data_IF_771045452577
#
_entry.id   IF_771045452577
#
_cell.length_a   1.000
_cell.length_b   1.000
_cell.length_c   1.000
_cell.angle_alpha   90.00
_cell.angle_beta   90.00
_cell.angle_gamma   90.00
#
_symmetry.space_group_name_H-M   'P 1'
#
loop_
_entity.id
_entity.type
_entity.pdbx_description
1 polymer ?
#
# COMPACT_ATOMS: atom_id res chain seq x y z
N UNK A 1 17.33 6.48 -8.46
CA UNK A 1 17.19 5.46 -6.93
C UNK A 1 17.98 5.52 -6.32
N UNK A 2 19.41 5.71 -5.68
CA UNK A 2 20.42 6.33 -5.14
C UNK A 2 19.66 6.80 -3.51
N UNK A 3 19.05 8.50 -4.31
CA UNK A 3 18.49 9.37 -3.75
C UNK A 3 17.41 9.35 -3.09
N UNK A 4 16.54 8.25 -3.82
CA UNK A 4 15.52 8.04 -3.49
C UNK A 4 15.63 6.98 -1.74
N UNK A 5 16.33 6.15 -2.01
CA UNK A 5 16.84 6.11 -0.63
C UNK A 5 17.38 6.98 0.34
N UNK A 6 18.45 7.61 0.01
CA UNK A 6 18.87 8.63 1.07
C UNK A 6 17.46 9.10 1.32
N UNK A 7 16.33 9.58 0.62
CA UNK A 7 15.76 10.59 1.13
C UNK A 7 14.71 9.99 1.97
N UNK A 8 14.31 8.68 1.74
CA UNK A 8 13.76 7.05 2.93
C UNK A 8 14.49 7.64 4.32
N UNK A 9 15.97 7.25 4.10
CA UNK A 9 16.88 6.97 5.45
C UNK A 9 16.36 8.45 6.24
N UNK A 10 16.64 9.15 5.05
CA UNK A 10 17.23 10.51 6.11
C UNK A 10 15.41 11.91 6.26
N UNK A 11 14.37 11.57 5.76
CA UNK A 11 13.06 11.86 6.17
C UNK A 11 12.51 11.41 7.46
N UNK A 12 12.78 9.98 8.22
CA UNK A 12 12.61 9.58 9.68
C UNK A 12 13.22 10.91 10.59
N UNK A 13 14.61 11.05 10.43
CA UNK A 13 14.79 11.76 11.04
C UNK A 13 14.46 13.43 11.00
N UNK A 14 14.66 13.81 9.87
CA UNK A 14 13.53 15.07 9.65
C UNK A 14 12.71 15.57 10.28
N UNK A 15 11.51 14.38 9.91
CA UNK A 15 10.04 14.28 10.57
C UNK A 15 10.24 14.78 12.54
N UNK A 16 11.12 13.54 12.61
CA UNK A 16 11.38 13.98 14.32
C UNK A 16 11.90 15.00 14.67
N UNK A 17 12.75 15.94 14.03
CA UNK A 17 13.62 16.96 14.47
C UNK A 17 12.20 18.13 13.90
N UNK A 18 11.78 18.21 12.66
CA UNK A 18 11.39 19.45 12.30
C UNK A 18 9.28 19.66 13.18
N UNK A 19 8.87 17.92 13.09
CA UNK A 19 7.55 17.89 13.21
C UNK A 19 7.40 16.80 14.30
N UNK A 20 8.31 17.17 15.54
CA UNK A 20 8.11 15.70 16.54
C UNK A 20 7.39 14.26 16.49
N UNK A 21 7.41 13.84 15.01
CA UNK A 21 6.98 12.76 14.40
C UNK A 21 7.90 11.51 13.44
N UNK A 22 7.85 10.77 14.66
CA UNK A 22 8.63 9.44 13.37
C UNK A 22 7.91 7.94 13.53
N UNK A 23 8.36 7.10 13.15
CA UNK A 23 7.97 6.11 12.79
C UNK A 23 7.85 4.74 14.17
N UNK A 24 7.31 3.77 13.84
CA UNK A 24 8.01 2.40 14.96
C UNK A 24 8.09 1.30 14.48
N UNK A 25 8.79 0.28 14.83
CA UNK A 25 9.30 -0.78 14.33
C UNK A 25 8.99 -1.69 15.71
N UNK A 26 8.21 -2.86 15.50
CA UNK A 26 8.04 -3.80 16.44
C UNK A 26 9.32 -4.75 17.05
N UNK A 27 9.89 -5.10 17.61
CA UNK A 27 11.44 -5.87 18.39
C UNK A 27 11.79 -6.75 17.25
N UNK A 28 11.21 -7.38 16.46
CA UNK A 28 10.94 -8.53 15.31
C UNK A 28 11.40 -7.96 13.77
N UNK A 29 11.09 -6.52 13.97
CA UNK A 29 10.64 -6.13 12.12
C UNK A 29 12.52 -5.61 11.86
N UNK A 30 12.66 -5.33 10.94
CA UNK A 30 13.55 -4.62 10.35
C UNK A 30 13.75 -2.98 10.42
N UNK A 31 14.69 -2.23 10.48
CA UNK A 31 14.91 -0.81 10.23
C UNK A 31 14.22 -0.34 8.77
N UNK A 32 14.51 0.95 8.54
CA UNK A 32 14.43 1.58 7.74
C UNK A 32 15.76 1.10 6.57
N UNK A 33 16.80 0.68 6.54
CA UNK A 33 17.86 0.17 5.61
C UNK A 33 17.49 -1.12 5.20
N UNK A 34 16.98 -2.24 6.18
CA UNK A 34 16.48 -3.20 5.90
C UNK A 34 15.26 -3.39 4.74
N UNK A 35 14.34 -2.42 4.77
CA UNK A 35 13.07 -1.99 3.91
C UNK A 35 13.91 -1.32 2.53
N UNK A 36 14.83 -1.13 2.66
CA UNK A 36 15.12 -0.39 1.58
C UNK A 36 15.58 -1.17 0.30
N UNK A 37 16.66 -2.15 1.29
CA UNK A 37 17.13 -3.50 0.86
C UNK A 37 16.06 -4.09 0.21
N UNK A 38 15.28 -4.09 0.73
CA UNK A 38 14.47 -5.48 -0.01
C UNK A 38 13.59 -4.60 -1.14
N UNK A 39 13.29 -3.24 -1.07
CA UNK A 39 12.96 -2.85 -2.59
C UNK A 39 13.65 -2.70 -3.35
N UNK A 40 15.41 -2.50 -3.48
CA UNK A 40 16.39 -2.14 -4.38
C UNK A 40 16.55 -3.81 -5.09
N UNK A 41 16.82 -4.81 -3.83
CA UNK A 41 16.80 -6.14 -4.08
C UNK A 41 14.86 -6.93 -5.02
N UNK A 42 14.25 -6.67 -4.43
CA UNK A 42 13.17 -6.97 -5.51
C UNK A 42 13.24 -6.65 -6.76
N UNK A 43 12.44 -7.80 -7.31
CA UNK A 43 12.33 -8.30 -8.64
C UNK A 43 11.78 -6.87 -9.39
N UNK A 44 10.52 -6.35 -8.66
CA UNK A 44 9.67 -5.46 -9.58
C UNK A 44 11.13 -4.23 -9.87
N UNK A 45 11.81 -3.77 -8.92
CA UNK A 45 12.57 -3.00 -8.76
C UNK A 45 13.81 -3.18 -9.68
N UNK A 46 14.51 -4.56 -9.97
CA UNK A 46 15.43 -4.72 -10.89
C UNK A 46 14.81 -4.57 -12.25
N UNK A 47 13.82 -4.82 -12.59
CA UNK A 47 13.10 -4.99 -13.68
C UNK A 47 12.05 -3.95 -14.31
N UNK A 48 11.46 -3.04 -13.38
CA UNK A 48 10.46 -1.99 -13.49
C UNK A 48 11.10 -0.69 -13.53
N UNK A 49 11.71 -0.72 -12.58
CA UNK A 49 12.51 0.72 -12.07
C UNK A 49 13.87 1.20 -13.32
N UNK A 50 14.28 -0.02 -13.14
CA UNK A 50 15.40 0.05 -14.26
C UNK A 50 15.29 0.33 -15.43
N UNK A 51 14.04 -0.82 -15.94
CA UNK A 51 13.38 0.30 -17.08
C UNK A 51 12.50 1.32 -17.53
N UNK A 52 12.08 1.91 -16.34
CA UNK A 52 11.12 3.31 -16.18
C UNK A 52 12.73 4.09 -16.15
N UNK A 53 13.58 3.78 -15.31
CA UNK A 53 14.89 5.02 -15.61
C UNK A 53 15.92 4.96 -16.64
N UNK A 54 15.70 3.83 -17.54
CA UNK A 54 16.53 3.62 -18.85
C UNK A 54 15.88 4.22 -19.85
N UNK A 55 14.48 4.36 -19.89
CA UNK A 55 13.66 4.86 -20.82
C UNK A 55 13.25 6.04 -20.58
N UNK A 56 13.11 7.19 -20.68
CA UNK A 56 12.08 8.04 -20.42
C UNK A 56 10.87 7.90 -21.46
N UNK A 57 10.38 7.40 -22.10
CA UNK A 57 9.05 7.06 -23.04
C UNK A 57 8.10 6.37 -21.94
N UNK A 58 8.70 5.55 -20.69
CA UNK A 58 7.58 5.18 -19.54
C UNK A 58 7.08 6.00 -18.66
N UNK A 59 7.64 7.56 -18.85
CA UNK A 59 7.58 8.73 -17.72
C UNK A 59 7.15 8.02 -16.38
N UNK A 60 8.49 8.04 -15.55
CA UNK A 60 8.64 7.43 -14.09
C UNK A 60 8.34 8.99 -13.77
N UNK A 61 8.01 8.97 -12.35
CA UNK A 61 7.91 10.42 -11.89
C UNK A 61 8.29 9.73 -10.21
N UNK A 62 9.32 10.95 -9.89
CA UNK A 62 10.06 10.42 -8.93
C UNK A 62 9.31 11.50 -7.85
N UNK A 63 8.43 12.00 -8.05
CA UNK A 63 7.44 13.05 -7.60
C UNK A 63 6.35 11.94 -6.71
N UNK A 64 5.64 11.03 -7.19
CA UNK A 64 4.64 10.34 -7.19
C UNK A 64 5.01 8.79 -5.95
N UNK A 65 6.56 8.93 -6.32
CA UNK A 65 7.26 7.87 -5.47
C UNK A 65 7.33 8.36 -4.12
N UNK A 66 7.60 9.23 -3.59
CA UNK A 66 8.09 10.26 -2.98
C UNK A 66 7.15 10.85 -2.00
N UNK A 67 6.10 11.01 -2.49
CA UNK A 67 4.57 11.20 -2.55
C UNK A 67 3.93 10.03 -1.41
N UNK A 68 4.33 8.63 -2.32
CA UNK A 68 3.80 7.77 -1.58
C UNK A 68 4.71 6.69 -0.34
N UNK A 69 5.61 7.49 0.31
CA UNK A 69 6.94 7.00 0.83
C UNK A 69 6.75 7.89 1.74
N UNK A 70 6.63 9.16 1.55
CA UNK A 70 6.09 10.27 2.27
C UNK A 70 4.75 9.93 3.36
N UNK A 71 3.21 9.63 2.63
CA UNK A 71 2.40 9.48 3.29
C UNK A 71 2.38 7.97 4.22
N UNK A 72 3.20 6.79 3.19
CA UNK A 72 2.91 5.50 4.09
C UNK A 72 3.46 5.97 5.28
N UNK A 73 4.60 6.99 5.94
CA UNK A 73 5.78 7.09 6.78
C UNK A 73 4.43 7.99 7.64
N UNK A 74 3.88 8.95 7.33
CA UNK A 74 2.64 9.88 8.01
C UNK A 74 1.63 9.23 8.78
N UNK A 75 1.40 8.03 7.69
CA UNK A 75 0.52 7.48 7.90
C UNK A 75 0.60 6.63 9.26
N UNK A 76 1.41 5.55 9.19
CA UNK A 76 2.03 4.84 10.29
C UNK A 76 2.16 5.36 11.70
N UNK A 77 2.62 6.50 11.18
CA UNK A 77 2.93 7.40 12.75
C UNK A 77 1.33 7.40 13.48
N UNK A 78 0.39 8.52 12.62
CA UNK A 78 -0.71 8.64 13.47
C UNK A 78 -1.92 7.59 13.38
N UNK A 79 -1.74 6.95 12.89
CA UNK A 79 -2.56 5.25 12.83
C UNK A 79 -1.63 4.82 13.70
N UNK A 80 -0.74 4.87 14.24
CA UNK A 80 0.09 4.13 15.24
C UNK A 80 0.33 2.66 15.13
N UNK A 81 0.42 2.98 13.63
CA UNK A 81 0.98 0.76 13.71
C UNK A 81 2.47 0.55 12.68
N UNK A 82 2.86 -0.71 13.00
CA UNK A 82 4.44 -0.96 12.71
C UNK A 82 4.73 -0.46 10.90
N UNK A 83 5.66 0.50 10.77
CA UNK A 83 5.67 1.15 9.52
C UNK A 83 6.35 0.08 8.49
N UNK A 84 7.13 -1.13 9.26
CA UNK A 84 8.05 -2.01 8.36
C UNK A 84 6.35 -2.79 7.80
N UNK A 85 5.18 -3.16 8.28
CA UNK A 85 4.10 -3.90 7.60
C UNK A 85 3.60 -2.75 6.70
N UNK A 86 3.49 -2.18 7.54
CA UNK A 86 2.24 -1.53 6.38
C UNK A 86 2.78 -0.86 5.02
N UNK A 87 4.62 -0.14 4.92
CA UNK A 87 5.37 -0.23 3.96
C UNK A 87 5.44 -1.38 3.09
N UNK A 88 5.63 -2.82 3.93
CA UNK A 88 5.70 -3.91 3.16
C UNK A 88 3.82 -4.27 2.61
N UNK A 89 3.49 -3.78 3.45
CA UNK A 89 1.57 -4.15 2.64
C UNK A 89 1.26 -3.94 1.57
N UNK A 90 1.74 -2.05 1.55
CA UNK A 90 1.33 -2.07 0.32
C UNK A 90 2.21 -2.12 -0.94
N UNK A 91 3.29 -2.11 -0.64
CA UNK A 91 4.77 -2.82 -1.51
C UNK A 91 4.18 -3.90 -1.87
N UNK A 92 3.70 -5.00 -1.12
CA UNK A 92 2.51 -6.05 -1.72
C UNK A 92 1.75 -6.25 -2.78
N UNK A 93 0.86 -5.33 -2.27
CA UNK A 93 -0.62 -4.47 -2.85
C UNK A 93 -0.56 -4.31 -4.64
N UNK A 94 0.56 -3.12 -4.21
CA UNK A 94 0.62 -2.42 -5.47
C UNK A 94 2.17 -2.09 -6.03
N UNK A 95 3.17 -2.47 -5.20
CA UNK A 95 4.10 -2.53 -5.80
C UNK A 95 4.73 -0.64 -5.90
N UNK A 96 3.92 0.04 -4.91
CA UNK A 96 3.89 1.51 -5.12
C UNK A 96 3.17 1.91 -6.04
N UNK A 97 2.59 1.60 -6.99
CA UNK A 97 1.96 1.77 -8.17
C UNK A 97 0.60 2.66 -7.87
N UNK A 98 -0.20 3.57 -8.30
CA UNK A 98 -1.34 4.13 -7.87
C UNK A 98 -2.10 3.79 -9.11
N UNK A 99 -1.65 3.82 -9.92
CA UNK A 99 -2.55 3.07 -11.24
C UNK A 99 -2.92 1.41 -10.80
N UNK A 100 -2.80 0.98 -10.05
CA UNK A 100 -3.10 -0.70 -9.75
C UNK A 100 -4.41 -0.76 -9.64
N UNK A 101 -4.83 -1.66 -10.32
CA UNK A 101 -6.43 -2.63 -9.95
C UNK A 101 -5.98 -3.64 -10.45
N UNK A 102 -6.94 -4.43 -9.18
CA UNK A 102 -7.18 -5.81 -9.48
C UNK A 102 -8.37 -6.27 -10.18
N UNK A 103 -8.35 -7.45 -10.89
CA UNK A 103 -9.29 -8.30 -11.26
C UNK A 103 -10.31 -7.78 -10.34
N UNK A 104 -10.77 -8.12 -9.37
CA UNK A 104 -11.52 -8.13 -8.37
C UNK A 104 -12.32 -6.21 -8.10
N UNK A 105 -11.43 -5.34 -9.18
CA UNK A 105 -12.14 -3.66 -8.65
C UNK A 105 -11.54 -3.44 -7.33
N UNK A 106 -10.41 -4.01 -6.68
CA UNK A 106 -9.36 -3.11 -5.64
C UNK A 106 -8.60 -1.75 -6.47
N UNK A 107 -8.37 -0.95 -5.80
CA UNK A 107 -8.12 0.53 -6.77
C UNK A 107 -6.75 1.02 -5.76
N UNK A 108 -5.46 1.68 -6.00
CA UNK A 108 -4.15 2.10 -5.64
C UNK A 108 -3.52 1.02 -5.05
N UNK A 109 -2.67 2.45 -4.43
CA UNK A 109 -1.58 1.67 -3.38
C UNK A 109 -2.08 0.56 -2.90
N UNK A 110 -3.15 0.75 -1.52
CA UNK A 110 -3.58 0.09 -0.69
C UNK A 110 -4.46 -1.12 -1.48
N UNK A 111 -4.47 -1.06 -2.92
CA UNK A 111 -6.08 -1.99 -3.18
C UNK A 111 -7.09 -2.21 -2.47
N UNK A 112 -7.69 -1.18 -1.98
CA UNK A 112 -8.53 -0.76 -1.40
C UNK A 112 -10.04 -1.34 -2.59
N UNK A 113 -10.46 -2.02 -2.00
CA UNK A 113 -11.95 -2.73 -2.46
C UNK A 113 -13.21 -2.08 -1.95
N UNK A 114 -14.58 -1.91 -3.00
CA UNK A 114 -15.37 -1.33 -2.51
C UNK A 114 -15.91 -1.62 -1.02
N UNK A 115 -15.53 -2.86 -0.68
CA UNK A 115 -15.84 -3.73 0.26
C UNK A 115 -15.03 -3.00 1.69
N UNK A 116 -13.83 -2.98 1.44
CA UNK A 116 -12.94 -2.26 2.41
C UNK A 116 -13.41 -0.61 2.54
N UNK A 117 -13.79 0.11 1.66
CA UNK A 117 -14.12 1.44 1.22
C UNK A 117 -15.28 1.28 2.54
N UNK A 118 -16.03 1.00 2.22
CA UNK A 118 -17.61 0.94 3.02
C UNK A 118 -17.33 0.90 4.30
N UNK A 119 -16.05 -0.60 4.68
CA UNK A 119 -15.90 -0.26 6.18
C UNK A 119 -15.21 0.54 6.60
N UNK A 120 -14.32 1.30 6.03
CA UNK A 120 -13.59 2.54 6.14
C UNK A 120 -14.43 3.30 6.62
N UNK A 121 -15.77 4.25 5.28
CA UNK A 121 -16.77 4.66 5.90
C UNK A 121 -17.41 4.77 7.21
N UNK A 122 -17.97 3.14 7.30
CA UNK A 122 -18.22 2.85 9.24
C UNK A 122 -17.15 3.25 10.29
N UNK A 123 -16.30 3.12 9.52
CA UNK A 123 -14.67 3.66 10.71
C UNK A 123 -14.58 4.87 10.99
N UNK A 124 -14.84 5.68 9.62
CA UNK A 124 -14.93 7.60 9.68
C UNK A 124 -16.37 7.95 11.06
N UNK A 125 -17.51 7.02 10.44
CA UNK A 125 -18.26 7.56 11.67
C UNK A 125 -18.20 7.87 13.63
N UNK A 126 -17.13 7.18 13.38
CA UNK A 126 -16.29 7.68 14.79
C UNK A 126 -15.58 8.98 14.56
N UNK A 127 -16.35 9.84 15.63
CA UNK A 127 -15.38 10.81 15.63
C UNK A 127 -13.76 10.91 15.70
N UNK A 128 -13.29 10.81 16.66
CA UNK A 128 -12.03 10.37 16.84
C UNK A 128 -11.15 9.86 15.84
N UNK A 129 -11.73 8.81 14.90
CA UNK A 129 -11.09 8.65 13.32
C UNK A 129 -11.37 9.29 12.84
N UNK A 130 -12.53 10.50 12.59
CA UNK A 130 -12.45 11.38 11.84
C UNK A 130 -11.23 12.13 11.91
N UNK A 131 -11.52 12.66 12.93
CA UNK A 131 -10.64 13.53 13.56
C UNK A 131 -8.91 13.32 13.47
N UNK A 132 -8.60 12.24 13.49
CA UNK A 132 -7.05 11.57 13.37
C UNK A 132 -7.18 11.47 11.55
N UNK A 133 -7.54 11.14 11.09
CA UNK A 133 -7.85 11.26 9.20
C UNK A 133 -7.24 12.57 8.58
N UNK A 134 -8.16 13.90 9.61
CA UNK A 134 -8.24 14.88 9.16
C UNK A 134 -6.78 15.33 9.60
N UNK A 135 -6.41 15.29 10.35
CA UNK A 135 -5.27 15.82 11.38
C UNK A 135 -4.06 15.43 10.55
N UNK A 136 -3.93 13.69 10.00
CA UNK A 136 -3.11 13.14 9.29
C UNK A 136 -2.88 13.83 7.49
N UNK A 137 -4.11 14.33 7.02
CA UNK A 137 -3.90 14.58 5.92
C UNK A 137 -3.82 16.24 6.15
N UNK A 138 -3.72 17.16 7.36
CA UNK A 138 -3.07 18.51 7.47
C UNK A 138 -1.85 18.78 7.70
N UNK A 139 -1.29 17.28 8.60
CA UNK A 139 0.09 17.34 8.78
C UNK A 139 0.90 17.12 7.25
N UNK A 140 0.25 16.12 6.52
CA UNK A 140 0.98 15.88 5.01
C UNK A 140 0.96 16.90 4.40
N UNK A 141 -0.17 17.75 4.28
CA UNK A 141 0.07 19.53 3.62
C UNK A 141 1.05 20.20 4.47
N UNK A 142 1.07 20.01 5.99
CA UNK A 142 2.54 20.74 5.93
C UNK A 142 4.23 20.49 6.03
N UNK A 143 3.81 19.04 5.86
CA UNK A 143 5.43 18.08 5.11
C UNK A 143 5.58 19.29 4.00
N UNK A 144 4.41 19.02 2.79
CA UNK A 144 4.76 19.18 1.67
C UNK A 144 4.97 20.63 1.48
N UNK A 145 4.21 21.24 2.18
CA UNK A 145 4.92 23.17 2.37
C UNK A 145 5.93 23.56 2.92
N UNK A 146 6.39 22.46 3.78
CA UNK A 146 7.72 23.14 4.64
C UNK A 146 8.98 23.37 3.84
N UNK A 147 9.51 24.66 4.25
CA UNK A 147 10.64 25.43 3.39
C UNK A 147 12.01 24.44 3.49
N UNK A 148 12.04 23.38 4.82
CA UNK A 148 13.41 23.08 4.90
C UNK A 148 13.21 21.41 4.22
N UNK A 149 12.07 21.21 4.27
CA UNK A 149 12.03 19.88 3.86
C UNK A 149 12.25 20.02 1.88
N UNK A 150 11.66 21.35 1.46
CA UNK A 150 11.37 21.72 0.24
C UNK A 150 13.33 21.57 -0.32
N UNK A 151 14.06 22.84 0.64
CA UNK A 151 15.47 22.93 0.62
C UNK A 151 16.17 21.67 0.23
N UNK A 152 15.46 20.84 1.55
CA UNK A 152 16.78 19.71 1.54
C UNK A 152 16.14 18.53 0.79
N UNK A 153 15.09 18.29 0.08
CA UNK A 153 14.41 17.34 -1.63
C UNK A 153 15.47 18.55 -2.84
N UNK A 154 15.56 19.68 -3.09
CA UNK A 154 16.23 20.40 -3.82
C UNK A 154 17.95 19.63 -3.95
N UNK A 155 18.17 19.93 -2.71
CA UNK A 155 19.73 19.67 -2.32
C UNK A 155 19.85 17.70 -2.69
N UNK A 156 18.83 16.80 -2.49
CA UNK A 156 19.38 15.74 -2.85
C UNK A 156 19.24 15.76 -4.80
N UNK A 157 18.61 16.48 -4.77
CA UNK A 157 18.62 17.02 -6.54
C UNK A 157 16.98 16.59 -7.04
N UNK A 158 16.23 16.64 -6.27
CA UNK A 158 14.54 16.58 -6.66
C UNK A 158 14.01 18.17 -6.77
N UNK A 159 13.56 17.52 -8.27
CA UNK A 159 12.84 18.29 -8.93
C UNK A 159 11.27 18.81 -8.69
N UNK A 160 10.44 19.24 -7.43
CA UNK A 160 9.18 18.67 -7.13
C UNK A 160 8.55 19.77 -6.78
N UNK A 161 7.53 19.58 -7.17
CA UNK A 161 6.09 20.58 -6.46
C UNK A 161 5.03 20.20 -5.54
N UNK A 162 4.98 19.65 -4.82
CA UNK A 162 3.74 19.09 -4.62
C UNK A 162 2.53 19.67 -4.32
N UNK A 163 1.31 18.27 -4.89
CA UNK A 163 0.15 19.27 -4.71
C UNK A 163 -0.28 19.25 -3.33
N UNK A 164 -0.89 20.56 -3.49
CA UNK A 164 -1.73 20.76 -2.23
C UNK A 164 -2.57 19.77 -1.50
N UNK A 165 -2.56 19.24 -0.62
CA UNK A 165 -3.43 18.02 0.59
C UNK A 165 -4.46 19.13 1.15
N UNK A 166 -5.57 18.96 0.39
CA UNK A 166 -7.09 19.39 1.25
C UNK A 166 -7.62 18.10 1.99
N UNK A 167 -8.41 18.58 3.33
CA UNK A 167 -9.81 17.90 3.99
C UNK A 167 -9.99 16.50 2.97
N UNK A 168 -9.94 15.02 3.53
CA UNK A 168 -10.10 14.22 2.86
C UNK A 168 -12.09 14.00 3.12
N UNK A 169 -12.33 14.23 1.51
CA UNK A 169 -13.96 13.84 1.80
C UNK A 169 -14.83 13.02 2.41
N UNK A 170 -15.66 12.83 2.83
CA UNK A 170 -16.66 11.58 3.30
C UNK A 170 -16.68 10.51 2.12
N UNK A 171 -17.84 11.49 1.30
CA UNK A 171 -17.71 10.71 -0.24
C UNK A 171 -16.29 10.39 -0.77
N UNK A 172 -15.89 9.05 -1.37
CA UNK A 172 -14.70 9.17 -2.08
C UNK A 172 -15.48 8.43 -3.47
N UNK A 173 -14.90 8.57 -4.33
CA UNK A 173 -15.18 7.90 -5.61
C UNK A 173 -14.11 7.02 -5.83
N UNK A 174 -14.81 6.08 -6.32
CA UNK A 174 -14.70 4.62 -6.95
C UNK A 174 -14.36 4.37 -8.24
N UNK A 175 -14.03 5.51 -9.20
CA UNK A 175 -14.27 5.65 -10.72
C UNK A 175 -13.70 4.14 -11.40
N UNK A 176 -14.88 3.96 -12.34
CA UNK A 176 -14.66 2.92 -12.90
C UNK A 176 -13.79 3.85 -14.60
N UNK A 177 -12.78 2.81 -15.29
CA UNK A 177 -12.25 3.65 -16.62
C UNK A 177 -13.21 3.30 -17.54
N UNK A 178 -13.83 4.49 -18.17
CA UNK A 178 -14.81 4.65 -18.89
C UNK A 178 -14.07 4.29 -20.48
N UNK A 179 -15.14 4.51 -21.48
CA UNK A 179 -14.45 4.49 -23.11
C UNK A 179 -14.15 5.88 -23.36
N UNK A 180 -14.93 7.05 -23.10
CA UNK A 180 -14.16 8.23 -22.99
C UNK A 180 -13.05 8.38 -22.64
N UNK A 181 -12.48 7.98 -21.74
CA UNK A 181 -10.98 7.82 -21.44
C UNK A 181 -10.07 7.80 -21.98
N UNK A 182 -10.47 6.39 -22.25
CA UNK A 182 -9.35 5.35 -22.97
C UNK A 182 -9.65 6.20 -24.76
N UNK A 183 -9.94 6.97 -25.18
CA UNK A 183 -10.37 7.53 -26.53
C UNK A 183 -9.11 8.14 -26.51
N UNK A 184 -9.66 9.03 -25.27
CA UNK A 184 -8.75 10.47 -25.14
C UNK A 184 -7.27 10.09 -24.82
N UNK A 185 -7.13 8.97 -24.15
CA UNK A 185 -5.52 8.22 -24.16
C UNK A 185 -4.99 8.14 -25.56
N UNK A 186 -5.92 6.88 -26.34
CA UNK A 186 -5.37 7.38 -27.77
C UNK A 186 -5.14 7.92 -28.60
N UNK A 187 -6.12 9.09 -28.35
CA UNK A 187 -6.03 10.70 -29.14
C UNK A 187 -4.14 11.41 -28.76
N UNK A 188 -4.25 10.92 -27.58
CA UNK A 188 -2.69 11.77 -27.29
C UNK A 188 -1.78 10.46 -27.06
N UNK A 189 -2.05 9.54 -27.37
CA UNK A 189 -0.84 8.56 -28.13
C UNK A 189 -0.55 8.99 -29.58
N UNK A 190 -1.19 9.06 -30.33
CA UNK A 190 -1.50 9.47 -31.61
C UNK A 190 -0.48 10.90 -31.78
N UNK A 191 -0.64 11.95 -31.07
CA UNK A 191 -0.13 13.11 -31.16
C UNK A 191 1.10 12.99 -31.15
N UNK A 192 1.80 12.02 -29.70
CA UNK A 192 2.95 11.30 -29.76
C UNK A 192 3.57 10.52 -31.18
N UNK A 193 3.04 10.31 -31.73
CA UNK A 193 3.81 9.52 -32.91
C UNK A 193 2.81 8.28 -32.92
N UNK A 194 2.64 7.79 -32.11
CA UNK A 194 2.13 6.26 -31.86
C UNK A 194 1.16 5.60 -32.47
N UNK A 195 0.97 5.31 -33.96
CA UNK A 195 -0.15 4.93 -34.28
C UNK A 195 -0.96 3.84 -33.79
N UNK A 196 -0.22 3.27 -32.98
CA UNK A 196 -1.72 2.09 -32.34
C UNK A 196 -2.46 2.90 -31.41
N UNK A 197 -2.15 3.98 -31.51
CA UNK A 197 -3.43 4.61 -30.46
C UNK A 197 -4.60 4.84 -30.69
N UNK A 198 -4.85 4.60 -32.15
CA UNK A 198 -6.14 4.74 -32.92
C UNK A 198 -6.89 3.36 -32.65
N UNK A 199 -6.24 1.71 -31.94
CA UNK A 199 -6.45 0.43 -32.08
C UNK A 199 -7.12 0.34 -30.43
N UNK A 200 -8.34 0.71 -30.25
CA UNK A 200 -9.26 1.34 -28.79
C UNK A 200 -9.42 -0.28 -28.15
N UNK A 201 -9.27 -1.49 -29.20
CA UNK A 201 -9.08 -2.96 -28.59
C UNK A 201 -7.93 -3.26 -28.16
N UNK A 202 -6.78 -2.81 -28.65
CA UNK A 202 -5.25 -2.71 -27.69
C UNK A 202 -4.93 -1.68 -26.82
N UNK A 203 -5.60 -0.54 -27.04
CA UNK A 203 -5.49 0.17 -25.46
C UNK A 203 -6.28 -0.47 -24.42
N UNK A 204 -7.11 -1.19 -24.70
CA UNK A 204 -8.00 -1.88 -22.81
C UNK A 204 -7.07 -2.92 -22.74
N UNK A 205 -6.56 -3.38 -23.81
CA UNK A 205 -5.47 -4.80 -23.48
C UNK A 205 -4.02 -4.31 -22.80
N UNK A 206 -4.17 -3.08 -23.14
CA UNK A 206 -2.58 -2.36 -22.52
C UNK A 206 -2.92 -2.09 -21.07
N UNK A 207 -3.99 -1.47 -21.30
CA UNK A 207 -4.35 -0.61 -19.69
C UNK A 207 -4.80 -1.72 -18.94
N UNK A 208 -5.25 -3.13 -19.21
CA UNK A 208 -5.40 -3.96 -18.24
C UNK A 208 -4.22 -4.36 -17.90
N UNK A 209 -2.89 -4.88 -18.98
CA UNK A 209 -1.95 -4.90 -17.90
C UNK A 209 -1.18 -4.04 -17.05
N UNK A 210 -1.39 -2.96 -17.99
CA UNK A 210 -0.29 -1.72 -16.71
C UNK A 210 -1.30 -1.75 -15.46
N UNK A 211 -2.62 -1.74 -14.97
CA UNK A 211 -3.34 -2.02 -13.92
C UNK A 211 -2.87 -3.17 -13.03
N UNK A 212 -2.47 -4.34 -14.09
CA UNK A 212 -2.67 -5.03 -13.22
C UNK A 212 -0.58 -5.12 -12.48
N UNK A 213 -0.27 -4.06 -12.72
CA UNK A 213 1.40 -4.10 -12.53
C UNK A 213 2.17 -4.60 -13.64
N UNK A 214 1.87 -4.90 -14.82
CA UNK A 214 2.38 -5.45 -15.66
C UNK A 214 3.30 -4.12 -16.61
N UNK A 215 4.76 -4.57 -16.25
CA UNK A 215 5.55 -3.52 -17.23
C UNK A 215 5.36 -3.65 -18.91
N UNK A 216 4.80 -2.83 -19.37
CA UNK A 216 4.71 -2.86 -20.82
C UNK A 216 5.86 -3.06 -21.54
N UNK A 217 6.21 -3.82 -22.88
CA UNK A 217 7.40 -3.59 -23.80
C UNK A 217 7.83 -2.13 -24.17
N UNK A 218 9.03 -2.36 -24.74
CA UNK A 218 9.31 -0.79 -25.02
C UNK A 218 8.22 -0.37 -26.30
N UNK A 219 7.95 -1.26 -27.23
CA UNK A 219 7.07 -0.93 -28.34
C UNK A 219 5.96 0.22 -27.56
N UNK A 220 5.34 -0.18 -26.93
CA UNK A 220 4.28 0.02 -25.46
C UNK A 220 5.13 1.13 -24.52
N UNK A 221 5.80 1.71 -24.23
CA UNK A 221 6.30 1.94 -23.48
C UNK A 221 5.39 3.66 -23.30
N UNK A 222 5.05 4.57 -24.40
CA UNK A 222 4.46 5.63 -23.88
C UNK A 222 2.68 5.11 -23.38
N UNK A 223 2.20 4.33 -23.94
CA UNK A 223 1.20 4.12 -22.68
C UNK A 223 1.12 3.92 -21.50
N UNK A 224 2.57 3.86 -21.10
CA UNK A 224 2.55 4.16 -19.77
C UNK A 224 2.87 5.58 -19.38
N UNK A 225 3.53 6.39 -20.00
CA UNK A 225 3.72 7.92 -19.44
C UNK A 225 2.04 8.07 -19.79
N UNK A 226 1.73 8.28 -20.97
CA UNK A 226 -0.12 9.14 -21.21
C UNK A 226 -0.84 8.59 -20.18
N UNK A 227 -1.04 7.37 -20.30
CA UNK A 227 -2.11 6.90 -19.53
C UNK A 227 -1.84 6.99 -17.57
N UNK A 228 -0.77 6.75 -17.56
CA UNK A 228 -0.24 7.64 -16.04
C UNK A 228 -0.88 9.26 -15.65
N UNK A 229 -0.37 10.11 -16.77
CA UNK A 229 -0.91 11.47 -16.59
C UNK A 229 -2.23 11.57 -16.72
N UNK A 230 -2.93 11.01 -17.90
CA UNK A 230 -3.90 11.25 -17.76
C UNK A 230 -5.25 10.59 -16.78
N UNK A 231 -4.80 9.70 -16.06
CA UNK A 231 -5.36 8.85 -15.01
C UNK A 231 -5.40 9.85 -13.83
N UNK A 232 -3.89 9.97 -13.56
CA UNK A 232 -3.81 11.48 -12.60
C UNK A 232 -4.37 12.50 -13.31
N UNK A 233 -4.53 13.46 -13.72
CA UNK A 233 -4.70 14.28 -14.08
C UNK A 233 -6.88 14.26 -14.15
N UNK A 234 -7.08 13.42 -14.62
CA UNK A 234 -8.73 13.41 -14.73
C UNK A 234 -9.15 12.61 -13.43
N UNK A 235 -8.32 11.78 -12.60
CA UNK A 235 -9.44 10.80 -11.48
C UNK A 235 -8.22 11.29 -10.19
N UNK A 236 -6.77 11.22 -10.28
CA UNK A 236 -5.93 10.89 -9.34
C UNK A 236 -6.14 12.16 -8.41
N UNK A 237 -5.82 13.16 -9.20
CA UNK A 237 -5.68 14.91 -8.55
C UNK A 237 -6.41 14.99 -7.47
N UNK A 238 -7.73 14.62 -7.56
CA UNK A 238 -9.25 14.97 -6.03
C UNK A 238 -8.92 14.18 -5.66
N UNK A 239 -8.93 14.94 -3.95
CA UNK A 239 -8.60 14.03 -2.39
C UNK A 239 -10.10 13.07 -2.79
N UNK A 240 -11.02 13.57 -3.21
CA UNK A 240 -12.47 12.59 -3.08
C UNK A 240 -11.55 11.21 -4.13
N UNK A 241 -11.01 11.14 -4.96
CA UNK A 241 -10.62 9.79 -5.68
C UNK A 241 -9.90 8.52 -4.70
N UNK A 242 -10.62 7.12 -5.05
CA UNK A 242 -10.06 5.98 -4.55
C UNK A 242 -8.64 6.00 -5.35
N UNK A 243 -8.11 6.41 -6.22
CA UNK A 243 -6.74 6.75 -6.91
C UNK A 243 -5.73 8.00 -6.39
N UNK A 244 -6.27 8.94 -5.68
CA UNK A 244 -5.46 9.99 -4.95
C UNK A 244 -4.33 9.22 -3.78
N UNK A 245 -3.16 9.14 -4.15
CA UNK A 245 -1.85 8.88 -3.58
C UNK A 245 -2.44 8.64 -1.83
N UNK A 246 -2.44 10.21 -1.55
CA UNK A 246 -2.32 10.10 -0.09
C UNK A 246 -3.80 9.79 0.31
N UNK A 247 -4.89 9.82 -0.12
CA UNK A 247 -6.61 9.40 0.08
C UNK A 247 -6.21 7.68 0.40
N UNK A 248 -5.92 7.01 -0.59
CA UNK A 248 -5.62 6.07 -0.88
C UNK A 248 -5.23 5.34 0.21
N UNK A 249 -3.86 5.76 0.45
CA UNK A 249 -2.84 5.61 1.54
C UNK A 249 -3.65 5.76 2.96
N UNK A 250 -4.28 6.92 3.42
CA UNK A 250 -4.72 7.12 4.68
C UNK A 250 -6.06 6.12 4.77
N UNK A 251 -6.89 6.10 3.89
CA UNK A 251 -7.95 5.63 3.96
C UNK A 251 -8.04 3.66 4.17
N UNK A 252 -6.46 3.16 4.01
CA UNK A 252 -6.18 1.72 3.87
C UNK A 252 -5.69 1.86 5.19
N UNK A 253 -4.52 2.76 5.25
CA UNK A 253 -4.62 2.38 6.94
C UNK A 253 -4.72 2.31 8.07
N UNK A 254 -6.26 3.21 7.85
CA UNK A 254 -7.65 2.79 8.71
C UNK A 254 -8.00 1.69 9.11
N UNK A 255 -8.22 0.83 7.95
CA UNK A 255 -8.28 -0.23 7.37
C UNK A 255 -7.59 -1.25 7.96
N UNK A 256 -6.36 -1.13 7.48
CA UNK A 256 -5.05 -2.17 7.95
C UNK A 256 -5.02 -1.67 9.82
N UNK A 257 -5.10 -0.35 10.22
CA UNK A 257 -5.03 -0.34 12.10
C UNK A 257 -6.02 -0.58 12.41
N UNK A 258 -7.82 -0.68 11.83
CA UNK A 258 -8.86 -1.20 12.26
C UNK A 258 -8.04 -3.05 12.85
N UNK A 259 -7.95 -3.37 11.57
CA UNK A 259 -7.45 -5.04 12.07
C UNK A 259 -6.70 -5.63 13.06
N UNK A 260 -5.56 -4.51 12.78
CA UNK A 260 -4.68 -4.48 13.93
C UNK A 260 -5.13 -4.50 15.36
N UNK A 261 -5.67 -3.13 15.50
CA UNK A 261 -6.76 -3.29 17.03
C UNK A 261 -7.47 -3.95 16.90
N UNK A 262 -8.03 -4.94 15.72
CA UNK A 262 -9.22 -5.86 16.47
C UNK A 262 -9.63 -6.64 17.35
N UNK A 263 -10.74 -6.76 18.34
CA UNK A 263 -10.88 -7.10 19.24
C UNK A 263 -11.15 -9.13 18.88
N UNK A 264 -10.29 -9.35 18.82
CA UNK A 264 -10.27 -10.75 18.42
C UNK A 264 -11.18 -11.63 19.48
N UNK A 265 -12.54 -12.07 19.44
CA UNK A 265 -13.05 -12.67 20.91
C UNK A 265 -14.01 -14.00 19.96
N UNK A 266 -14.06 -15.05 20.56
CA UNK A 266 -14.90 -15.99 20.79
C UNK A 266 -16.08 -15.57 21.75
N UNK A 267 -17.45 -15.53 21.49
CA UNK A 267 -18.16 -15.60 22.38
C UNK A 267 -17.97 -14.30 23.36
N UNK A 268 -17.48 -14.68 24.48
CA UNK A 268 -17.48 -13.86 25.80
C UNK A 268 -15.90 -14.18 26.11
N UNK A 269 -14.99 -14.93 25.20
CA UNK A 269 -13.67 -14.89 25.64
C UNK A 269 -13.38 -14.39 24.59
N UNK A 270 -11.80 -13.14 24.78
CA UNK A 270 -11.26 -12.27 24.12
C UNK A 270 -9.76 -13.41 24.00
N UNK A 271 -8.90 -12.67 22.67
CA UNK A 271 -7.91 -13.04 22.27
C UNK A 271 -6.76 -12.64 22.60
N UNK A 272 -6.14 -12.43 23.66
CA UNK A 272 -5.15 -11.16 23.82
C UNK A 272 -3.94 -11.87 23.00
N UNK A 273 -4.02 -10.86 21.99
CA UNK A 273 -2.63 -11.43 21.06
C UNK A 273 -1.58 -10.25 21.30
N UNK A 274 -0.27 -10.72 21.46
CA UNK A 274 0.95 -10.35 21.18
C UNK A 274 0.88 -8.92 20.02
N UNK A 275 1.61 -7.97 20.33
CA UNK A 275 1.67 -7.19 19.11
C UNK A 275 1.86 -7.68 17.13
N UNK A 276 3.08 -8.67 17.34
CA UNK A 276 3.68 -9.09 16.46
C UNK A 276 2.87 -10.39 16.07
N UNK A 277 2.08 -10.42 16.68
CA UNK A 277 0.52 -11.88 16.29
C UNK A 277 -0.30 -10.94 15.38
N UNK A 278 -0.78 -9.79 16.22
CA UNK A 278 -1.61 -8.89 15.74
C UNK A 278 -1.36 -8.77 13.95
N UNK A 279 -0.03 -8.46 13.54
CA UNK A 279 0.87 -7.71 12.55
C UNK A 279 0.09 -8.69 11.35
N UNK A 280 0.09 -9.97 11.88
CA UNK A 280 -0.26 -11.27 10.62
C UNK A 280 -1.97 -11.33 10.42
N UNK A 281 -2.48 -11.07 11.49
CA UNK A 281 -3.92 -11.36 11.49
C UNK A 281 -4.39 -10.37 10.70
N UNK A 282 -3.56 -9.32 11.27
CA UNK A 282 -4.21 -8.03 10.33
C UNK A 282 -4.18 -7.89 8.87
N UNK A 283 -2.55 -8.46 8.07
CA UNK A 283 -2.76 -8.00 6.96
C UNK A 283 -3.62 -9.27 6.46
N UNK A 284 -3.74 -10.55 6.56
CA UNK A 284 -5.02 -10.96 6.25
C UNK A 284 -5.83 -10.87 6.46
N UNK A 285 -6.52 -9.78 7.44
CA UNK A 285 -8.07 -9.70 7.57
C UNK A 285 -8.14 -7.97 6.63
N UNK A 286 -7.51 -7.61 6.06
CA UNK A 286 -7.14 -6.56 5.45
C UNK A 286 -7.57 -7.28 3.93
N UNK A 287 -7.39 -8.03 3.50
CA UNK A 287 -7.58 -8.42 1.98
C UNK A 287 -8.82 -9.64 2.07
N UNK A 288 -9.45 -10.53 3.54
CA UNK A 288 -9.91 -11.20 3.61
C UNK A 288 -11.23 -11.08 4.72
N UNK A 289 -11.01 -9.93 5.63
CA UNK A 289 -12.06 -9.70 6.91
C UNK A 289 -11.83 -10.36 7.94
N UNK A 290 -12.16 -10.37 8.64
CA UNK A 290 -11.64 -10.74 10.06
C UNK A 290 -12.63 -12.13 10.60
N UNK A 291 -13.72 -12.30 9.96
CA UNK A 291 -14.31 -13.94 10.11
C UNK A 291 -13.44 -14.99 9.91
N UNK A 292 -12.37 -14.76 9.23
CA UNK A 292 -11.57 -15.99 8.63
C UNK A 292 -10.70 -16.53 9.59
N UNK A 293 -10.41 -14.96 10.07
CA UNK A 293 -9.16 -15.11 10.89
C UNK A 293 -9.70 -15.16 12.27
N UNK A 294 -10.68 -14.86 12.46
CA UNK A 294 -11.48 -15.18 13.99
C UNK A 294 -11.44 -16.80 14.43
N UNK A 295 -12.06 -17.48 12.85
CA UNK A 295 -12.10 -18.86 12.93
C UNK A 295 -11.10 -19.50 13.16
N UNK A 296 -9.66 -19.05 12.22
CA UNK A 296 -8.41 -19.35 12.58
C UNK A 296 -8.26 -19.80 14.19
N UNK A 297 -8.44 -18.46 15.01
CA UNK A 297 -7.77 -18.57 16.17
C UNK A 297 -8.49 -19.56 17.18
N UNK A 298 -10.00 -19.96 16.50
CA UNK A 298 -10.50 -20.63 17.51
C UNK A 298 -10.35 -21.87 17.17
N UNK A 299 -9.91 -22.62 15.96
CA UNK A 299 -9.45 -23.69 15.42
C UNK A 299 -8.26 -23.93 16.37
N UNK A 300 -7.05 -22.83 16.41
CA UNK A 300 -5.39 -23.25 16.67
C UNK A 300 -6.11 -23.12 18.47
N UNK A 301 -6.66 -22.94 19.28
CA UNK A 301 -7.03 -22.94 20.75
C UNK A 301 -7.78 -24.46 20.87
N UNK A 302 -8.60 -24.64 19.97
CA UNK A 302 -9.07 -26.24 19.74
C UNK A 302 -7.94 -27.19 19.84
N UNK A 303 -6.63 -27.07 18.85
CA UNK A 303 -5.85 -27.51 18.59
C UNK A 303 -4.85 -27.62 19.46
N UNK A 304 -4.60 -26.71 19.72
CA UNK A 304 -3.48 -26.47 21.13
C UNK A 304 -4.42 -25.69 21.99
N UNK A 305 -4.71 -26.56 22.97
CA UNK A 305 -5.44 -26.07 24.30
C UNK A 305 -4.43 -25.06 25.59
N UNK A 306 -3.00 -25.51 24.90
CA UNK A 306 -2.02 -24.63 26.29
C UNK A 306 -1.04 -23.42 25.13
N UNK A 307 -2.07 -23.21 24.08
CA UNK A 307 -1.42 -22.33 23.48
C UNK A 307 -1.64 -20.77 24.06
N UNK A 308 -0.38 -20.15 24.66
CA UNK A 308 -0.90 -18.87 25.32
C UNK A 308 -0.64 -17.83 23.78
N UNK A 309 -1.95 -17.10 23.95
CA UNK A 309 -1.71 -15.72 22.86
C UNK A 309 -1.01 -14.74 22.51
N UNK A 310 -1.01 -14.26 24.28
CA UNK A 310 -0.59 -13.08 24.61
C UNK A 310 1.52 -13.26 24.99
N UNK A 311 1.49 -14.47 24.47
CA UNK A 311 3.17 -14.62 24.29
C UNK A 311 3.38 -14.97 23.12
N UNK A 312 2.44 -14.76 22.16
CA UNK A 312 2.13 -15.77 20.30
C UNK A 312 3.04 -14.76 19.53
N UNK A 313 4.43 -15.25 19.21
CA UNK A 313 5.33 -14.51 18.41
C UNK A 313 4.97 -14.57 17.14
N UNK A 314 5.26 -13.51 16.05
CA UNK A 314 5.08 -13.98 14.97
C UNK A 314 5.60 -15.25 13.89
N UNK A 315 7.10 -15.45 14.73
CA UNK A 315 7.91 -16.21 14.06
C UNK A 315 6.89 -17.93 14.41
N UNK A 316 6.58 -18.26 15.59
CA UNK A 316 5.01 -19.44 16.04
C UNK A 316 4.38 -19.13 15.41
N UNK A 317 3.55 -17.72 14.65
CA UNK A 317 2.22 -17.81 14.44
C UNK A 317 2.48 -18.15 13.16
N UNK A 318 3.58 -18.04 12.38
CA UNK A 318 3.61 -17.88 10.55
C UNK A 318 4.14 -19.97 10.50
N UNK A 319 4.73 -20.23 11.65
CA UNK A 319 4.20 -21.80 11.45
C UNK A 319 3.15 -22.77 11.92
N UNK A 320 2.45 -21.93 12.40
CA UNK A 320 1.11 -22.28 12.82
C UNK A 320 0.01 -22.09 11.23
N UNK A 321 0.81 -21.01 10.90
CA UNK A 321 -0.46 -20.03 9.52
C UNK A 321 -0.28 -20.91 8.48
N UNK A 322 -0.38 -22.58 8.43
CA UNK A 322 -0.41 -23.25 7.47
C UNK A 322 -1.95 -22.87 6.39
N UNK A 323 -1.48 -23.78 5.47
CA UNK A 323 -2.80 -23.75 4.35
C UNK A 323 -3.78 -24.47 4.50
N UNK A 324 -3.95 -25.76 5.66
CA UNK A 324 -4.81 -26.58 5.77
C UNK A 324 -5.69 -26.22 6.70
N UNK A 325 -4.80 -25.31 7.85
CA UNK A 325 -5.81 -24.46 8.65
C UNK A 325 -6.74 -23.11 8.64
N UNK A 326 -5.90 -22.47 7.44
CA UNK A 326 -6.65 -21.48 6.37
C UNK A 326 -7.43 -21.67 5.68
N UNK A 327 -7.18 -23.21 5.02
CA UNK A 327 -8.41 -23.66 4.43
C UNK A 327 -9.59 -24.09 5.41
N UNK A 328 -9.53 -24.68 6.22
CA UNK A 328 -10.63 -24.85 7.94
C UNK A 328 -11.07 -23.53 7.92
N UNK A 329 -10.69 -22.94 8.13
CA UNK A 329 -11.04 -21.47 8.79
C UNK A 329 -11.79 -20.09 7.76
N UNK A 330 -11.53 -20.36 6.73
CA UNK A 330 -11.81 -19.62 5.36
C UNK A 330 -12.67 -19.66 5.06
N UNK A 331 -12.38 -21.02 4.40
CA UNK A 331 -13.28 -21.86 3.80
C UNK A 331 -13.75 -21.30 2.31
N UNK A 332 -12.78 -21.15 1.39
CA UNK A 332 -12.21 -20.54 0.12
C UNK A 332 -11.70 -21.92 -0.78
N UNK A 333 -11.54 -21.67 -2.04
CA UNK A 333 -10.50 -22.26 -2.81
C UNK A 333 -9.47 -22.79 -2.58
N UNK A 334 -8.78 -23.88 -2.93
CA UNK A 334 -7.39 -23.95 -2.53
C UNK A 334 -6.38 -22.85 -3.17
N UNK A 335 -6.45 -22.63 -4.59
CA UNK A 335 -6.29 -21.23 -4.82
C UNK A 335 -6.24 -20.68 -3.78
N UNK A 336 -7.48 -19.42 -3.54
CA UNK A 336 -7.40 -18.43 -2.33
C UNK A 336 -6.61 -18.61 -1.10
N UNK A 337 -6.70 -19.70 -0.85
CA UNK A 337 -6.26 -20.16 0.82
C UNK A 337 -4.62 -20.24 0.24
N UNK A 338 -3.54 -20.26 -0.97
CA UNK A 338 -2.59 -19.98 -1.39
C UNK A 338 -2.11 -18.92 -1.52
N UNK A 339 -2.99 -18.20 -1.96
CA UNK A 339 -3.08 -16.81 -2.13
C UNK A 339 -2.48 -15.49 -1.27
N UNK A 340 -3.98 -16.28 0.15
CA UNK A 340 -4.21 -15.73 1.30
C UNK A 340 -2.38 -16.22 1.97
N UNK A 341 -2.03 -17.17 2.30
CA UNK A 341 -0.29 -17.56 3.04
C UNK A 341 0.12 -17.11 1.87
N UNK A 342 0.75 -16.94 1.28
CA UNK A 342 1.85 -16.58 0.02
C UNK A 342 1.90 -14.79 0.49
N UNK A 343 0.76 -14.26 0.37
CA UNK A 343 0.40 -12.71 0.59
C UNK A 343 0.63 -11.92 2.47
N UNK A 344 0.22 -12.92 3.09
CA UNK A 344 1.18 -12.84 4.52
C UNK A 344 2.30 -12.84 4.50
N UNK A 345 2.87 -14.07 4.53
CA UNK A 345 4.28 -14.73 3.91
C UNK A 345 5.29 -13.57 3.45
N UNK A 346 4.74 -12.96 2.19
CA UNK A 346 5.82 -12.01 1.51
C UNK A 346 6.11 -10.80 2.68
N UNK A 347 4.86 -10.31 2.77
CA UNK A 347 4.64 -8.69 4.10
C UNK A 347 5.61 -9.46 5.12
N UNK A 348 5.64 -10.18 5.62
CA UNK A 348 6.01 -10.70 6.74
C UNK A 348 7.92 -11.16 6.33
N UNK A 349 8.11 -11.84 5.51
CA UNK A 349 9.84 -12.04 4.61
C UNK A 349 10.03 -10.42 4.61
N UNK A 350 9.09 -9.29 4.19
CA UNK A 350 9.99 -8.10 3.68
C UNK A 350 9.91 -7.35 5.28
N UNK A 351 8.81 -7.44 6.12
CA UNK A 351 9.18 -6.81 7.37
C UNK A 351 9.84 -7.09 8.53
N UNK A 352 10.06 -8.23 8.56
CA UNK A 352 10.42 -8.91 10.00
C UNK A 352 12.10 -8.87 9.48
N UNK A 353 12.91 -9.13 10.63
CA UNK A 353 14.47 -9.00 10.46
C UNK A 353 14.69 -10.60 9.62
N UNK A 354 15.44 -10.62 8.48
CA UNK A 354 16.31 -11.81 8.27
C UNK A 354 16.92 -12.27 9.47
N UNK A 355 16.89 -14.23 9.88
CA UNK A 355 17.62 -14.87 10.34
C UNK A 355 19.20 -14.55 9.85
N UNK A 356 20.10 -14.07 10.79
CA UNK A 356 21.00 -14.05 10.14
C UNK A 356 21.46 -15.28 9.98
N UNK A 357 21.68 -15.70 8.69
CA UNK A 357 22.51 -17.01 8.55
C UNK A 357 23.64 -17.28 8.93
N UNK A 358 24.02 -18.05 10.05
CA UNK A 358 24.93 -18.30 10.78
C UNK A 358 25.20 -19.52 9.65
#
# INVERSE_FOLDING_TARGET
>A
MRRIIMMFMQFESMSRQIFNRGTVSLPTQTDLEGLADHVVESRWYREALNRFYSNNAYGFSEERMLRVLISIHTAANFFEVPYPTLFCLFFQESKFDFLADSATGAKGIGQLTSIGLREVQRLRSDSKMELKLQKTAFHLNRVYTDPQIQKWLEKLGFKINFAKIYPIPEKIEFTRLSSSFMREVGKELVKEGQSYGENTSLLWFLSKRLRRGDILSNRFAHMHKVFSQMLEEQYARSQASAYNIETNILLSTILFSHYYRYRWRNNKQVFNLAPEARVILATSAYNHGQTGMRRFLINLKQEFPMLDFQTLSSKRLRILFTNQRLSNAIKQSPRKIKEVSRHVLNIMDCAEKRPLTS
#
